data_IF_364406460688
#
_entry.id   IF_364406460688
#
_cell.length_a   1.000
_cell.length_b   1.000
_cell.length_c   1.000
_cell.angle_alpha   90.00
_cell.angle_beta   90.00
_cell.angle_gamma   90.00
#
_symmetry.space_group_name_H-M   'P 1'
#
loop_
_entity.id
_entity.type
_entity.pdbx_description
1 polymer ?
#
# COMPACT_ATOMS: atom_id res chain seq x y z
N UNK A 1 -8.50 -62.16 8.92
CA UNK A 1 -9.40 -61.10 8.71
C UNK A 1 -8.14 -59.67 9.16
N UNK A 2 -7.63 -59.62 8.07
CA UNK A 2 -5.85 -58.64 8.48
C UNK A 2 -7.03 -57.50 8.64
N UNK A 3 -6.70 -56.12 9.70
CA UNK A 3 -7.44 -55.23 9.51
C UNK A 3 -6.06 -54.11 8.83
N UNK A 4 -6.33 -53.71 8.07
CA UNK A 4 -5.63 -52.22 7.61
C UNK A 4 -6.21 -50.99 8.21
N UNK A 5 -5.25 -50.33 8.72
CA UNK A 5 -5.28 -49.56 10.15
C UNK A 5 -4.81 -47.99 8.93
N UNK A 6 -5.04 -47.30 7.86
CA UNK A 6 -5.01 -46.06 7.71
C UNK A 6 -4.55 -44.96 8.18
N UNK A 7 -2.96 -44.45 8.33
CA UNK A 7 -2.89 -43.29 8.80
C UNK A 7 -2.96 -41.87 8.12
N UNK A 8 -3.64 -41.01 8.39
CA UNK A 8 -4.10 -40.11 8.00
C UNK A 8 -3.01 -38.83 7.98
N UNK A 9 -1.84 -38.83 7.34
CA UNK A 9 -1.06 -37.78 7.40
C UNK A 9 -1.67 -36.33 7.54
N UNK A 10 -1.84 -35.47 8.50
CA UNK A 10 -2.25 -34.21 8.80
C UNK A 10 -0.93 -33.55 8.09
N UNK A 11 -1.19 -33.19 6.71
CA UNK A 11 0.04 -31.55 6.61
C UNK A 11 -0.29 -30.85 7.38
N UNK A 12 0.58 -30.10 8.43
CA UNK A 12 0.85 -29.02 9.05
C UNK A 12 1.15 -27.78 7.81
N UNK A 13 0.41 -27.30 7.50
CA UNK A 13 0.78 -25.82 6.21
C UNK A 13 1.33 -25.02 7.58
N UNK A 14 2.51 -24.92 7.78
CA UNK A 14 3.08 -23.28 8.22
C UNK A 14 3.14 -22.50 6.65
N UNK A 15 2.17 -21.40 7.20
CA UNK A 15 2.08 -20.47 6.47
C UNK A 15 3.15 -19.41 7.02
N UNK A 16 4.11 -19.09 6.02
CA UNK A 16 5.48 -17.99 6.85
C UNK A 16 4.72 -16.73 7.25
N UNK A 17 4.82 -15.77 7.81
CA UNK A 17 4.52 -14.39 8.58
C UNK A 17 5.04 -14.21 7.21
N UNK A 18 4.18 -13.01 6.40
CA UNK A 18 4.46 -12.61 5.83
C UNK A 18 5.82 -11.50 5.77
N UNK A 19 6.75 -10.83 5.10
CA UNK A 19 8.11 -10.37 5.66
C UNK A 19 7.63 -8.56 5.69
N UNK A 20 7.78 -7.92 6.66
CA UNK A 20 7.82 -6.29 6.39
C UNK A 20 8.84 -5.95 6.57
N UNK A 21 8.87 -4.61 5.23
CA UNK A 21 9.68 -3.92 5.29
C UNK A 21 9.42 -2.58 6.08
N UNK A 22 10.41 -2.31 7.48
CA UNK A 22 10.62 -1.58 7.67
C UNK A 22 11.80 -0.32 7.61
N UNK A 23 12.62 -0.30 6.26
CA UNK A 23 13.48 0.75 5.58
C UNK A 23 14.99 0.81 6.18
N UNK A 24 14.87 0.32 7.66
CA UNK A 24 15.86 0.46 8.69
C UNK A 24 17.37 0.40 8.27
N UNK A 25 17.66 -0.77 7.14
CA UNK A 25 18.67 -1.11 6.93
C UNK A 25 19.14 -0.43 5.55
N UNK A 26 17.99 0.80 4.52
CA UNK A 26 18.14 1.50 3.51
C UNK A 26 18.85 2.31 3.86
N UNK A 27 19.89 3.08 3.05
CA UNK A 27 20.53 3.98 2.85
C UNK A 27 19.60 5.13 2.39
N UNK A 28 19.43 6.60 3.79
CA UNK A 28 19.17 7.30 3.33
C UNK A 28 19.68 9.06 1.98
N UNK A 29 18.32 9.39 2.40
CA UNK A 29 18.27 10.37 1.11
C UNK A 29 18.18 10.18 -0.51
N UNK A 30 18.16 8.62 -0.93
CA UNK A 30 17.43 7.80 -1.90
C UNK A 30 16.37 6.90 -1.40
N UNK A 31 15.53 6.49 -2.92
CA UNK A 31 14.28 5.42 -3.02
C UNK A 31 15.66 4.26 -2.41
N UNK A 32 14.71 3.20 -1.26
CA UNK A 32 15.47 1.95 -1.10
C UNK A 32 15.85 1.27 -2.41
N UNK A 33 16.70 0.23 -2.23
CA UNK A 33 17.37 -0.69 -3.36
C UNK A 33 15.92 -1.71 -3.75
N UNK A 34 15.40 -2.02 -5.18
CA UNK A 34 14.18 -2.76 -5.45
C UNK A 34 13.23 -1.62 -5.27
N UNK A 35 13.20 -0.72 -5.29
CA UNK A 35 12.05 0.51 -5.17
C UNK A 35 12.23 1.48 -6.19
N UNK A 36 11.34 1.36 -7.27
CA UNK A 36 10.91 2.26 -8.42
C UNK A 36 10.08 3.59 -7.55
N UNK A 37 10.60 4.78 -7.85
CA UNK A 37 10.09 5.69 -7.61
C UNK A 37 9.91 6.64 -8.46
N UNK A 38 8.52 6.80 -8.73
CA UNK A 38 7.91 7.25 -9.82
C UNK A 38 6.37 8.41 -10.38
N UNK A 39 5.61 8.43 -11.11
CA UNK A 39 4.54 9.51 -10.96
C UNK A 39 3.44 9.08 -11.69
N UNK A 40 2.46 9.38 -11.54
CA UNK A 40 1.04 9.36 -12.94
C UNK A 40 0.94 10.76 -12.70
N UNK A 41 0.86 11.65 -14.04
CA UNK A 41 0.66 13.00 -14.71
C UNK A 41 1.93 13.76 -14.54
N UNK A 42 1.80 14.78 -13.93
CA UNK A 42 3.06 16.05 -13.93
C UNK A 42 3.39 16.30 -12.46
N UNK A 43 4.75 17.16 -12.50
CA UNK A 43 5.22 17.12 -11.38
C UNK A 43 6.51 16.54 -10.94
N UNK A 44 7.52 16.46 -9.61
CA UNK A 44 7.85 15.72 -9.09
C UNK A 44 7.93 15.20 -7.46
N UNK A 45 7.88 13.78 -8.12
CA UNK A 45 7.79 12.84 -7.08
C UNK A 45 9.23 13.05 -6.37
N UNK A 46 8.92 12.88 -5.11
CA UNK A 46 10.13 12.96 -4.11
C UNK A 46 10.29 12.06 -2.96
N UNK A 47 10.91 10.42 -3.34
CA UNK A 47 10.81 9.83 -2.46
C UNK A 47 12.35 9.14 -1.58
N UNK A 48 12.47 9.04 -0.49
CA UNK A 48 13.97 9.16 0.31
C UNK A 48 13.63 8.26 1.71
N UNK A 49 14.72 7.81 2.27
CA UNK A 49 14.52 7.26 3.50
C UNK A 49 15.01 7.94 4.36
N UNK A 50 14.90 8.27 5.11
CA UNK A 50 14.84 9.30 6.13
C UNK A 50 15.02 8.92 7.43
N UNK A 51 15.51 9.42 8.61
CA UNK A 51 15.20 9.07 9.82
C UNK A 51 13.99 9.54 10.45
N UNK A 52 13.60 8.37 11.34
CA UNK A 52 12.21 9.27 12.08
C UNK A 52 12.29 8.85 13.47
N UNK A 53 12.20 9.02 14.31
CA UNK A 53 12.19 8.94 15.72
C UNK A 53 10.79 8.45 16.41
N UNK A 54 9.99 8.56 15.77
CA UNK A 54 8.57 8.34 16.18
C UNK A 54 8.42 7.06 14.71
N UNK A 55 9.03 6.17 14.16
CA UNK A 55 8.58 5.07 13.27
C UNK A 55 8.61 4.50 13.72
N UNK A 56 7.40 3.37 13.47
CA UNK A 56 7.09 1.62 13.95
C UNK A 56 7.85 1.19 14.06
N UNK A 57 9.12 0.57 13.78
CA UNK A 57 10.18 0.12 12.89
C UNK A 57 10.98 1.11 13.32
N UNK A 58 12.46 1.21 13.63
CA UNK A 58 13.18 2.18 13.71
C UNK A 58 14.79 1.61 13.09
N UNK A 59 15.71 2.89 12.59
CA UNK A 59 15.54 4.22 12.86
C UNK A 59 14.63 4.59 11.63
N UNK A 60 14.34 4.21 10.38
CA UNK A 60 14.06 5.04 9.45
C UNK A 60 12.79 4.54 8.72
N UNK A 61 12.21 5.72 7.85
CA UNK A 61 11.10 5.96 6.93
C UNK A 61 11.51 5.61 5.65
N UNK A 62 10.15 5.62 4.61
CA UNK A 62 10.06 6.06 3.53
C UNK A 62 8.77 6.85 3.26
N UNK A 63 9.63 8.44 2.73
CA UNK A 63 8.95 9.29 3.00
C UNK A 63 8.84 10.09 1.23
N UNK A 64 7.25 10.46 1.41
CA UNK A 64 7.43 11.21 -0.07
C UNK A 64 7.23 13.33 0.73
N UNK A 65 8.30 13.58 -0.18
CA UNK A 65 7.62 14.89 -0.28
C UNK A 65 8.13 16.04 -1.32
N UNK A 66 8.31 15.21 -2.53
CA UNK A 66 7.98 16.03 -3.65
C UNK A 66 6.25 16.28 -4.16
N UNK A 67 6.37 16.90 -5.22
CA UNK A 67 5.02 17.61 -5.43
C UNK A 67 4.57 16.87 -7.02
N UNK A 68 3.72 16.62 -7.21
CA UNK A 68 2.93 15.69 -8.16
C UNK A 68 1.47 15.17 -8.27
N UNK A 69 1.45 15.07 -9.21
CA UNK A 69 0.21 14.81 -9.37
C UNK A 69 -0.59 13.47 -8.92
N UNK A 70 0.07 12.40 -8.77
CA UNK A 70 0.03 11.24 -8.31
C UNK A 70 1.55 10.40 -7.54
N UNK A 71 2.21 10.96 -6.73
CA UNK A 71 3.41 10.07 -6.20
C UNK A 71 3.24 8.71 -6.54
N UNK A 72 3.81 7.92 -6.99
CA UNK A 72 4.04 6.92 -6.42
C UNK A 72 5.14 5.78 -6.14
N UNK A 73 5.16 4.89 -5.41
CA UNK A 73 6.86 4.25 -5.10
C UNK A 73 5.99 2.78 -5.12
N UNK A 74 6.75 1.62 -5.78
CA UNK A 74 6.18 0.40 -6.12
C UNK A 74 7.48 -0.40 -5.91
N UNK A 75 7.32 -1.64 -5.28
CA UNK A 75 7.95 -2.65 -5.19
C UNK A 75 8.88 -3.79 -6.38
N UNK A 76 9.46 -3.71 -7.13
CA UNK A 76 10.05 -3.96 -8.78
C UNK A 76 9.63 -5.20 -8.57
N UNK A 77 10.11 -5.98 -7.75
CA UNK A 77 10.38 -7.16 -7.68
C UNK A 77 8.88 -8.51 -7.24
N UNK A 78 8.09 -7.59 -7.25
CA UNK A 78 6.17 -8.07 -6.95
C UNK A 78 5.56 -8.31 -8.03
N UNK A 79 4.85 -9.36 -8.02
CA UNK A 79 3.99 -9.95 -9.10
C UNK A 79 2.89 -10.31 -8.14
N UNK A 80 1.70 -9.98 -7.69
CA UNK A 80 0.81 -10.64 -7.18
C UNK A 80 -0.59 -10.82 -7.73
N UNK A 81 -1.65 -11.45 -8.01
CA UNK A 81 -2.52 -11.89 -8.54
C UNK A 81 -3.77 -11.68 -7.38
N UNK A 82 -3.52 -12.58 -6.47
CA UNK A 82 -4.29 -12.44 -4.81
C UNK A 82 -3.17 -12.24 -3.79
N UNK A 83 -4.12 -11.71 -2.49
CA UNK A 83 -3.25 -11.66 -1.53
C UNK A 83 -3.60 -10.45 -0.58
N UNK A 84 -2.51 -9.88 -0.18
CA UNK A 84 -2.83 -8.44 0.05
C UNK A 84 -1.40 -6.79 0.42
N UNK A 85 -1.66 -6.20 0.29
CA UNK A 85 -1.01 -5.14 1.19
C UNK A 85 -1.36 -4.57 2.21
N UNK A 86 -0.32 -4.01 3.07
CA UNK A 86 -0.51 -3.17 4.09
C UNK A 86 0.59 -2.36 4.25
N UNK A 87 0.30 -1.42 4.87
CA UNK A 87 1.65 -0.53 5.33
C UNK A 87 1.09 0.52 6.47
N UNK A 88 1.86 1.16 7.27
CA UNK A 88 1.70 2.30 8.12
C UNK A 88 1.96 3.28 7.41
N UNK A 89 1.13 4.60 7.72
CA UNK A 89 1.86 5.59 6.99
C UNK A 89 1.46 6.49 8.19
N UNK A 90 1.90 8.15 8.16
CA UNK A 90 1.48 9.17 9.06
C UNK A 90 1.54 10.49 8.09
N UNK A 91 0.70 10.78 7.69
CA UNK A 91 0.32 12.29 6.98
C UNK A 91 1.19 13.81 7.60
N UNK A 92 1.84 14.03 7.38
CA UNK A 92 2.19 15.08 8.33
C UNK A 92 2.19 16.63 7.93
N UNK A 93 2.33 16.66 6.52
CA UNK A 93 1.46 18.23 6.21
C UNK A 93 1.37 18.08 4.42
N UNK A 94 1.12 18.99 4.05
CA UNK A 94 0.00 19.24 2.85
C UNK A 94 -1.29 20.53 2.77
N UNK A 95 -1.43 21.50 1.49
CA UNK A 95 -2.24 22.16 1.73
C UNK A 95 -3.30 21.75 1.02
N UNK A 96 -3.11 21.28 -0.24
CA UNK A 96 -4.29 20.47 -1.56
C UNK A 96 -4.83 19.02 -0.74
N UNK A 97 -3.52 18.27 -0.71
CA UNK A 97 -3.78 16.97 0.24
C UNK A 97 -2.62 16.82 1.55
N UNK A 98 -3.65 15.83 2.08
CA UNK A 98 -2.32 14.49 3.28
C UNK A 98 -3.10 13.42 3.33
N UNK A 99 -2.70 12.41 2.01
CA UNK A 99 -2.57 11.16 1.81
C UNK A 99 -1.54 10.76 2.11
N UNK A 100 -1.96 9.07 2.61
CA UNK A 100 -1.04 8.29 2.23
C UNK A 100 -2.10 6.71 1.76
N UNK A 101 -1.49 6.48 0.77
CA UNK A 101 -2.45 5.23 0.25
C UNK A 101 -1.09 3.82 -0.14
N UNK A 102 -1.76 3.09 -0.27
CA UNK A 102 -0.96 1.89 -0.92
C UNK A 102 -1.82 1.31 -2.79
N UNK A 103 -0.54 0.83 -3.50
CA UNK A 103 -1.20 0.47 -4.96
C UNK A 103 -0.90 -1.02 -5.14
N UNK A 104 -2.28 -1.65 -5.69
CA UNK A 104 -1.51 -3.38 -5.78
C UNK A 104 -2.82 -3.61 -7.34
N UNK A 105 -1.96 -4.41 -8.37
CA UNK A 105 -2.12 -5.25 -9.63
C UNK A 105 -1.07 -3.61 -9.97
N UNK A 106 -0.45 -3.05 -9.70
CA UNK A 106 0.15 -1.74 -10.47
C UNK A 106 1.28 -2.70 -12.17
N UNK A 107 0.11 -2.46 -13.20
CA UNK A 107 0.87 -2.52 -14.53
C UNK A 107 2.39 -1.65 -15.19
N UNK A 108 2.03 -0.22 -14.79
CA UNK A 108 2.84 0.84 -14.65
C UNK A 108 2.51 2.29 -13.99
N UNK A 109 3.12 3.05 -14.64
CA UNK A 109 2.95 4.43 -13.76
C UNK A 109 1.34 5.01 -14.31
N UNK A 110 0.62 4.10 -14.69
CA UNK A 110 -0.23 5.23 -15.20
C UNK A 110 -1.57 4.31 -15.55
N UNK A 111 -1.45 2.73 -14.74
CA UNK A 111 -2.77 1.45 -14.19
C UNK A 111 -2.49 0.33 -13.44
N UNK A 112 -3.08 1.57 -12.48
CA UNK A 112 -3.01 0.23 -11.26
C UNK A 112 -4.43 0.44 -10.29
N UNK A 113 -4.69 0.08 -8.93
CA UNK A 113 -5.66 0.22 -8.37
C UNK A 113 -5.19 1.01 -7.00
N UNK A 114 -6.06 1.58 -6.38
CA UNK A 114 -5.26 2.48 -5.19
C UNK A 114 -6.32 2.41 -4.07
N UNK A 115 -5.87 2.08 -2.95
CA UNK A 115 -6.93 2.61 -1.58
C UNK A 115 -5.81 3.97 -0.85
N UNK A 116 -6.37 5.05 -0.42
CA UNK A 116 -5.80 6.14 0.40
C UNK A 116 -6.81 6.22 1.84
N UNK A 117 -6.43 6.81 2.56
CA UNK A 117 -7.00 7.56 3.75
C UNK A 117 -6.42 9.21 3.50
N UNK A 118 -7.06 9.95 3.85
CA UNK A 118 -6.85 11.46 3.81
C UNK A 118 -7.29 12.16 4.95
N UNK A 119 -6.52 12.80 5.38
CA UNK A 119 -6.46 13.58 6.47
C UNK A 119 -7.08 15.14 6.73
N UNK A 120 -7.15 15.84 5.53
CA UNK A 120 -7.56 16.99 5.01
C UNK A 120 -8.99 16.69 4.86
N UNK A 121 -9.13 15.48 4.50
CA UNK A 121 -11.01 15.02 4.16
C UNK A 121 -11.80 14.15 4.68
N UNK A 122 -10.62 13.77 6.11
CA UNK A 122 -11.51 12.50 6.75
C UNK A 122 -12.05 11.29 6.31
N UNK A 123 -11.70 10.81 5.49
CA UNK A 123 -12.06 9.78 4.39
C UNK A 123 -11.03 8.49 4.19
N UNK A 124 -11.70 7.33 3.58
CA UNK A 124 -10.88 6.12 3.55
C UNK A 124 -11.80 6.36 1.33
N UNK A 125 -11.02 6.14 0.78
CA UNK A 125 -11.43 5.55 -0.31
C UNK A 125 -10.52 4.87 -1.51
N UNK A 126 -11.05 4.14 -2.82
CA UNK A 126 -10.81 3.09 -3.34
C UNK A 126 -11.23 4.07 -4.85
N UNK A 127 -10.07 3.77 -5.33
CA UNK A 127 -9.82 4.29 -7.10
C UNK A 127 -8.95 3.04 -7.92
N UNK A 128 -9.73 3.24 -9.37
CA UNK A 128 -9.13 3.18 -10.70
C UNK A 128 -7.84 4.30 -10.76
N UNK A 129 -7.09 3.65 -11.56
CA UNK A 129 -6.41 4.92 -12.49
C UNK A 129 -5.94 3.93 -14.14
N UNK A 130 -6.66 4.35 -14.92
CA UNK A 130 -6.68 3.83 -16.32
C UNK A 130 -6.07 4.88 -17.44
N UNK A 131 -4.71 4.64 -17.80
CA UNK A 131 -4.10 5.59 -18.61
C UNK A 131 -4.28 7.07 -18.39
N UNK A 132 -3.56 7.04 -16.74
CA UNK A 132 -3.16 8.24 -16.15
C UNK A 132 -4.83 8.80 -15.91
N UNK A 133 -6.05 8.40 -16.19
CA UNK A 133 -7.13 9.07 -15.20
C UNK A 133 -7.94 8.43 -14.11
N UNK A 134 -7.60 8.52 -12.87
CA UNK A 134 -7.98 8.38 -11.85
C UNK A 134 -9.63 8.24 -11.35
N UNK A 135 -10.53 7.28 -11.32
CA UNK A 135 -11.71 7.71 -11.06
C UNK A 135 -11.57 6.97 -9.65
N UNK A 136 -12.34 7.62 -8.88
CA UNK A 136 -13.31 6.94 -7.91
C UNK A 136 -14.13 5.87 -8.17
N UNK A 137 -14.02 5.08 -6.95
CA UNK A 137 -15.32 4.00 -6.93
C UNK A 137 -15.91 3.76 -5.87
N UNK A 138 -15.16 4.20 -4.57
CA UNK A 138 -16.06 3.72 -3.32
C UNK A 138 -15.37 4.49 -2.36
N UNK A 139 -16.30 5.59 -1.20
CA UNK A 139 -15.66 6.50 -0.23
C UNK A 139 -16.32 5.78 1.09
N UNK A 140 -15.79 5.87 1.73
CA UNK A 140 -16.36 5.62 3.24
C UNK A 140 -15.76 6.75 4.55
N UNK A 141 -16.13 7.59 4.92
CA UNK A 141 -16.07 8.76 5.97
C UNK A 141 -15.32 7.91 7.01
N UNK A 142 -14.19 8.44 7.25
CA UNK A 142 -13.73 7.73 8.65
C UNK A 142 -12.73 9.13 8.69
N UNK A 143 -12.49 9.47 10.41
CA UNK A 143 -11.38 10.00 10.83
C UNK A 143 -10.20 9.68 10.56
N UNK A 144 -9.39 10.67 10.00
CA UNK A 144 -8.06 10.13 9.63
C UNK A 144 -7.14 11.11 10.58
N UNK A 145 -6.35 10.89 11.46
CA UNK A 145 -5.86 11.94 11.87
C UNK A 145 -4.76 12.38 11.42
N UNK A 146 -4.11 13.53 11.49
CA UNK A 146 -2.67 14.28 10.82
C UNK A 146 -1.64 13.96 12.01
N UNK A 147 -0.39 14.01 11.57
CA UNK A 147 0.85 13.39 12.29
C UNK A 147 0.73 12.43 12.81
N UNK A 148 -0.46 11.61 13.11
CA UNK A 148 -0.20 9.98 13.88
C UNK A 148 -0.08 8.50 13.21
N UNK A 149 0.42 7.96 13.27
CA UNK A 149 0.73 6.49 12.57
C UNK A 149 -0.80 6.00 12.31
N UNK A 150 -1.13 5.32 10.77
CA UNK A 150 -2.31 4.41 10.74
C UNK A 150 -1.95 3.65 9.62
N UNK A 151 -2.50 2.37 10.13
CA UNK A 151 -2.63 1.54 9.18
C UNK A 151 -3.59 1.19 7.98
N UNK A 152 -3.27 1.24 6.95
CA UNK A 152 -3.68 0.54 5.64
C UNK A 152 -3.39 -0.63 4.61
N UNK A 153 -4.85 -1.38 4.88
CA UNK A 153 -4.31 -2.34 4.33
C UNK A 153 -5.58 -3.07 2.84
N UNK A 154 -5.48 -3.18 2.01
CA UNK A 154 -6.29 -4.25 0.97
C UNK A 154 -5.76 -5.74 0.78
N UNK A 155 -7.22 -6.70 1.11
CA UNK A 155 -7.04 -7.55 0.67
C UNK A 155 -7.71 -8.13 -0.30
N UNK A 156 -7.18 -8.40 -1.32
CA UNK A 156 -7.86 -8.98 -3.02
C UNK A 156 -7.64 -10.41 -3.12
N UNK A 157 -8.94 -10.73 -3.54
CA UNK A 157 -8.44 -12.34 -4.44
C UNK A 157 -10.00 -11.64 -5.15
N UNK A 158 -9.61 -12.45 -6.81
CA UNK A 158 -9.97 -12.65 -7.90
C UNK A 158 -10.64 -11.03 -7.87
N UNK A 159 -12.38 -10.66 -8.42
CA UNK A 159 -12.69 -9.43 -8.36
C UNK A 159 -12.50 -8.41 -7.02
N UNK A 160 -12.69 -9.20 -5.89
CA UNK A 160 -13.39 -8.77 -4.51
C UNK A 160 -12.23 -8.29 -3.79
N UNK A 161 -12.12 -6.59 -3.41
CA UNK A 161 -11.45 -5.86 -2.43
C UNK A 161 -11.78 -6.03 -1.19
N UNK A 162 -11.18 -6.17 -0.40
CA UNK A 162 -11.60 -5.26 1.49
C UNK A 162 -10.42 -4.19 1.61
N UNK A 163 -10.98 -2.73 1.60
CA UNK A 163 -9.77 -2.14 2.81
C UNK A 163 -10.21 -1.57 3.70
N UNK A 164 -8.86 -2.10 5.13
CA UNK A 164 -9.03 -2.02 6.31
C UNK A 164 -8.15 -0.58 6.58
N UNK A 165 -8.63 -0.11 7.63
CA UNK A 165 -8.65 0.98 8.05
C UNK A 165 -8.64 1.09 9.24
N UNK A 166 -7.26 0.69 10.15
CA UNK A 166 -6.58 0.55 11.67
C UNK A 166 -7.42 -0.25 12.14
N UNK A 167 -7.18 -1.47 11.74
CA UNK A 167 -8.47 -2.53 11.72
C UNK A 167 -9.52 -2.58 11.72
N UNK A 168 -10.18 -1.64 11.00
CA UNK A 168 -11.97 -1.55 10.96
C UNK A 168 -12.16 -1.48 9.27
N UNK A 169 -13.03 -2.88 9.01
CA UNK A 169 -13.20 -2.45 7.69
C UNK A 169 -14.12 -1.22 6.66
N UNK A 170 -13.21 -0.62 6.31
CA UNK A 170 -13.63 0.83 5.93
C UNK A 170 -14.53 0.57 4.18
N UNK A 171 -14.56 -0.06 3.37
CA UNK A 171 -14.48 -0.36 2.04
C UNK A 171 -14.70 -1.95 1.44
N UNK A 172 -15.73 -2.30 1.13
CA UNK A 172 -15.65 -3.55 0.22
C UNK A 172 -16.31 -3.48 -1.26
N UNK A 173 -15.45 -3.51 -2.14
CA UNK A 173 -15.88 -3.58 -3.27
C UNK A 173 -14.89 -4.20 -4.68
N UNK A 174 -15.78 -4.53 -6.12
CA UNK A 174 -15.77 -5.22 -6.80
C UNK A 174 -15.57 -5.22 -7.74
N UNK A 175 -14.41 -5.14 -8.98
CA UNK A 175 -13.77 -4.97 -10.10
C UNK A 175 -13.12 -6.23 -10.66
N UNK A 176 -13.12 -5.65 -12.25
CA UNK A 176 -12.56 -7.08 -13.38
C UNK A 176 -11.53 -6.13 -14.26
N UNK A 177 -11.28 -4.63 -13.79
CA UNK A 177 -10.40 -4.44 -14.92
C UNK A 177 -8.78 -4.91 -15.40
N UNK A 178 -7.90 -4.81 -13.65
CA UNK A 178 -7.16 -5.40 -13.66
C UNK A 178 -6.63 -6.75 -13.34
N UNK A 179 -7.31 -7.96 -14.30
CA UNK A 179 -7.36 -9.44 -13.31
C UNK A 179 -5.94 -10.17 -13.54
N UNK A 180 -4.87 -9.21 -14.19
CA UNK A 180 -3.70 -10.16 -13.72
C UNK A 180 -2.50 -10.00 -12.54
N UNK A 181 -1.71 -10.61 -12.55
CA UNK A 181 -1.16 -10.10 -11.17
C UNK A 181 -0.10 -8.98 -12.02
N UNK A 182 0.20 -7.96 -10.51
CA UNK A 182 0.65 -6.70 -10.80
C UNK A 182 1.82 -6.65 -9.63
N UNK A 183 2.50 -5.21 -9.39
CA UNK A 183 3.25 -4.70 -8.56
C UNK A 183 2.30 -4.34 -7.52
N UNK A 184 2.93 -4.35 -6.47
CA UNK A 184 2.29 -3.66 -5.11
C UNK A 184 3.12 -2.34 -4.60
N UNK A 185 2.67 -1.26 -3.84
CA UNK A 185 3.12 0.07 -3.19
C UNK A 185 2.38 0.69 -3.19
N UNK A 186 3.25 1.75 -2.52
CA UNK A 186 3.09 3.28 -1.99
C UNK A 186 2.42 4.31 -2.81
N UNK A 187 1.84 5.57 -2.43
CA UNK A 187 1.07 6.20 -3.09
C UNK A 187 0.87 7.55 -1.97
N UNK A 188 0.74 8.68 -2.69
CA UNK A 188 -0.06 10.24 -2.65
C UNK A 188 -0.26 10.92 -3.83
N UNK A 189 -0.87 11.94 -2.82
CA UNK A 189 -1.65 12.96 -3.82
C UNK A 189 -0.98 14.51 -3.95
N UNK A 190 -0.60 15.20 -4.92
CA UNK A 190 -0.27 16.56 -4.71
C UNK A 190 1.00 16.89 -4.42
N UNK A 191 0.64 17.64 -3.18
CA UNK A 191 1.92 18.51 -2.24
C UNK A 191 2.08 17.65 -0.57
N UNK A 192 1.61 16.58 -0.44
CA UNK A 192 1.53 15.40 0.58
C UNK A 192 2.05 14.84 0.97
N UNK A 193 3.45 15.69 2.38
CA UNK A 193 4.32 14.92 2.86
C UNK A 193 3.82 14.09 3.63
N UNK A 194 4.17 12.40 3.53
CA UNK A 194 3.42 11.81 3.95
C UNK A 194 4.93 10.48 4.61
N UNK A 195 5.25 10.10 5.81
CA UNK A 195 6.27 8.81 5.81
C UNK A 195 5.35 7.36 5.96
N UNK A 196 6.06 6.84 5.54
CA UNK A 196 5.51 5.12 5.60
C UNK A 196 6.61 3.64 6.25
N UNK A 197 6.05 3.29 6.64
CA UNK A 197 6.67 2.37 7.71
C UNK A 197 6.00 0.66 7.59
N UNK A 198 6.79 0.18 7.66
CA UNK A 198 5.99 -1.44 8.06
C UNK A 198 5.14 -1.84 7.01
N UNK A 199 6.23 -1.92 5.44
CA UNK A 199 5.15 -1.80 4.65
C UNK A 199 5.27 -3.62 4.37
N UNK A 200 4.09 -4.46 4.39
CA UNK A 200 4.06 -6.11 3.80
C UNK A 200 3.16 -6.34 2.85
N UNK A 201 3.44 -7.29 2.66
CA UNK A 201 2.82 -7.71 1.11
C UNK A 201 2.28 -9.57 1.21
N UNK A 202 2.06 -9.90 0.88
CA UNK A 202 1.79 -11.26 0.34
C UNK A 202 0.66 -12.43 -0.30
N UNK A 203 0.49 -13.35 -0.56
CA UNK A 203 -0.42 -14.50 -0.91
C UNK A 203 -1.20 -14.42 0.32
N UNK A 204 -2.57 -15.01 -0.09
CA UNK A 204 -2.92 -15.60 0.94
C UNK A 204 -3.18 -17.65 0.69
#
# INVERSE_FOLDING_TARGET
MKALTFFLLMGVVVTAAPDTIGFDTDGAGKPPPGWVATKTGRGDAKWTVEADPTAPSKPNVLKQSGVATFPVCYKDDTSLKDGFVEVKFKALSGKEDQAGGVVWRLKDADNYYIARANALENNVTIYDTMSGRRTERKRTNMKVTPNEWHTLRVDFQGAHFTVTFDGKKAIEWDDEKFKDAGKVGLWTKADSVTVFDDFSYGTR
#
